data_IF_235695100483
#
_entry.id   IF_235695100483
#
_cell.length_a   1.000
_cell.length_b   1.000
_cell.length_c   1.000
_cell.angle_alpha   90.00
_cell.angle_beta   90.00
_cell.angle_gamma   90.00
#
_symmetry.space_group_name_H-M   'P 1'
#
loop_
_entity.id
_entity.type
_entity.pdbx_description
1 polymer ?
#
# COMPACT_ATOMS: atom_id res chain seq x y z
N UNK A 1 7.98 -0.41 -6.60
CA UNK A 1 8.61 -0.45 -4.72
C UNK A 1 7.58 -0.79 -4.12
N UNK A 2 8.19 -1.46 -2.96
CA UNK A 2 7.30 -2.00 -2.01
C UNK A 2 7.42 -3.74 -2.41
N UNK A 3 7.87 -4.15 -0.93
CA UNK A 3 7.35 -4.36 0.72
C UNK A 3 9.01 -4.79 1.48
N UNK A 4 10.01 -3.84 0.83
CA UNK A 4 11.42 -4.10 1.69
C UNK A 4 10.84 -3.35 2.93
N UNK A 5 10.13 -2.36 3.28
CA UNK A 5 9.28 -1.85 4.82
C UNK A 5 8.46 -2.74 5.38
N UNK A 6 8.36 -3.31 4.86
CA UNK A 6 7.36 -4.75 5.65
C UNK A 6 8.44 -5.87 6.16
N UNK A 7 9.30 -5.90 6.02
CA UNK A 7 10.77 -6.62 6.38
C UNK A 7 11.41 -5.58 7.44
N UNK A 8 11.52 -4.16 7.86
CA UNK A 8 11.97 -3.49 8.42
C UNK A 8 10.82 -3.55 9.63
N UNK A 9 10.00 -3.76 9.21
CA UNK A 9 8.88 -3.37 10.27
C UNK A 9 8.01 -4.89 10.81
N UNK A 10 8.94 -6.21 11.16
CA UNK A 10 7.86 -7.07 11.57
C UNK A 10 7.12 -7.23 12.24
N UNK A 11 7.15 -6.47 13.23
CA UNK A 11 5.61 -6.27 14.41
C UNK A 11 4.73 -5.42 13.73
N UNK A 12 4.65 -4.92 12.44
CA UNK A 12 3.35 -4.00 12.10
C UNK A 12 2.10 -4.79 11.82
N UNK A 13 1.26 -4.37 12.90
CA UNK A 13 -0.62 -4.78 12.41
C UNK A 13 -0.99 -4.19 11.76
N UNK A 14 -1.08 -3.04 11.50
CA UNK A 14 -1.84 -1.99 11.22
C UNK A 14 -1.21 -1.38 9.59
N UNK A 15 -1.21 -1.41 8.57
CA UNK A 15 -0.74 -0.76 7.43
C UNK A 15 -2.02 0.65 6.77
N UNK A 16 -1.70 1.62 6.76
CA UNK A 16 -2.07 2.56 6.01
C UNK A 16 -1.90 3.10 5.06
N UNK A 17 -2.09 3.41 3.37
CA UNK A 17 -1.18 3.46 2.43
C UNK A 17 -2.18 4.33 1.78
N UNK A 18 -1.79 5.45 1.65
CA UNK A 18 -2.71 6.93 0.83
C UNK A 18 -2.52 7.17 -0.45
N UNK A 19 -2.73 6.41 -1.15
CA UNK A 19 -2.46 6.45 -2.86
C UNK A 19 -2.99 7.79 -3.32
N UNK A 20 -1.70 8.74 -4.57
CA UNK A 20 -2.55 9.95 -4.46
C UNK A 20 -2.36 9.70 -6.12
N UNK A 21 -3.53 9.55 -6.89
CA UNK A 21 -3.95 8.91 -8.64
C UNK A 21 -2.57 10.32 -9.24
N UNK A 22 -1.35 10.20 -9.75
CA UNK A 22 -1.52 11.01 -10.61
C UNK A 22 -1.78 10.49 -11.94
N UNK A 23 -2.83 11.18 -12.57
CA UNK A 23 -2.69 10.40 -14.27
C UNK A 23 -1.41 10.25 -14.67
N UNK A 24 -1.88 8.84 -15.76
CA UNK A 24 -1.08 8.76 -16.45
C UNK A 24 0.59 8.97 -16.26
N UNK A 25 1.56 8.20 -15.59
CA UNK A 25 2.45 7.94 -16.22
C UNK A 25 2.46 6.60 -16.80
N UNK A 26 2.85 5.98 -17.96
CA UNK A 26 3.44 5.02 -18.07
C UNK A 26 4.15 4.33 -17.63
N UNK A 27 4.19 4.14 -16.07
CA UNK A 27 4.85 3.01 -15.50
C UNK A 27 5.26 1.94 -16.38
N UNK A 28 6.89 1.76 -16.62
CA UNK A 28 7.10 0.90 -17.45
C UNK A 28 6.57 -0.34 -16.61
N UNK A 29 5.98 -1.77 -17.14
CA UNK A 29 5.76 -2.79 -16.17
C UNK A 29 6.81 -3.14 -16.03
N UNK A 30 7.66 -3.04 -14.80
CA UNK A 30 8.82 -3.38 -14.13
C UNK A 30 8.00 -4.54 -13.72
N UNK A 31 8.87 -5.82 -13.20
CA UNK A 31 8.34 -7.31 -13.14
C UNK A 31 8.83 -7.01 -11.62
N UNK A 32 7.31 -6.27 -10.87
CA UNK A 32 7.70 -6.15 -9.71
C UNK A 32 7.61 -7.60 -9.11
N UNK A 33 8.67 -8.07 -8.49
CA UNK A 33 8.98 -9.05 -7.75
C UNK A 33 9.15 -8.74 -6.22
N UNK A 34 7.56 -9.33 -6.36
CA UNK A 34 7.54 -9.45 -5.03
C UNK A 34 8.23 -10.36 -3.87
N UNK A 35 9.14 -9.55 -2.63
CA UNK A 35 9.88 -10.38 -1.66
C UNK A 35 9.20 -11.76 -1.24
N UNK A 36 9.82 -12.70 -1.10
CA UNK A 36 9.56 -14.35 0.03
C UNK A 36 8.98 -13.93 1.10
N UNK A 37 9.12 -12.75 1.50
CA UNK A 37 8.43 -12.28 2.97
C UNK A 37 7.12 -12.38 3.21
N UNK A 38 7.22 -13.09 4.11
CA UNK A 38 5.51 -12.94 5.02
C UNK A 38 5.50 -12.32 6.22
N UNK A 39 4.88 -11.21 5.67
CA UNK A 39 4.02 -10.05 7.21
C UNK A 39 3.50 -11.19 8.29
N UNK A 40 4.06 -11.73 9.07
CA UNK A 40 3.42 -12.83 10.10
C UNK A 40 2.12 -12.15 11.37
N UNK A 41 2.53 -10.46 11.32
CA UNK A 41 2.01 -9.86 12.03
C UNK A 41 0.62 -8.82 12.16
N UNK A 42 0.65 -8.76 10.55
CA UNK A 42 0.27 -7.58 9.99
C UNK A 42 -1.59 -8.40 9.85
N UNK A 43 -2.01 -7.90 10.32
CA UNK A 43 -3.79 -7.94 10.39
C UNK A 43 -4.92 -7.08 9.77
N UNK A 44 -4.37 -5.84 9.78
CA UNK A 44 -5.44 -4.83 8.70
C UNK A 44 -4.60 -4.11 7.61
N UNK A 45 -5.14 -4.40 6.69
CA UNK A 45 -4.69 -2.75 5.65
C UNK A 45 -5.64 -2.26 5.20
N UNK A 46 -5.42 -0.66 4.96
CA UNK A 46 -6.13 0.16 4.35
C UNK A 46 -5.27 0.66 3.25
N UNK A 47 -5.78 0.84 1.90
CA UNK A 47 -5.54 1.42 1.07
C UNK A 47 -6.69 2.70 0.18
N UNK A 48 -6.74 3.80 0.76
CA UNK A 48 -6.67 4.87 0.50
C UNK A 48 -6.91 5.42 -1.30
N UNK A 49 -7.82 6.12 -1.99
CA UNK A 49 -7.06 6.40 -3.03
C UNK A 49 -6.98 5.06 -4.17
N UNK A 50 -7.99 4.01 -4.03
CA UNK A 50 -7.60 3.00 -4.64
C UNK A 50 -8.76 3.03 -5.80
N UNK A 51 -7.92 3.12 -7.44
CA UNK A 51 -8.27 2.79 -8.37
C UNK A 51 -8.60 1.70 -8.97
N UNK A 52 -7.54 0.88 -8.32
CA UNK A 52 -7.78 -0.61 -9.60
C UNK A 52 -5.98 -0.69 -10.14
N UNK A 53 -5.43 0.78 -10.23
CA UNK A 53 -4.35 0.36 -11.10
C UNK A 53 -3.54 -0.79 -11.13
N UNK A 54 -2.33 -1.46 -11.59
CA UNK A 54 -2.07 -2.79 -11.20
C UNK A 54 -0.78 -2.84 -10.20
N UNK A 55 -0.53 -1.83 -9.79
CA UNK A 55 0.41 -1.63 -8.73
C UNK A 55 -0.33 -2.06 -7.51
N UNK A 56 -1.07 -1.23 -7.37
CA UNK A 56 -1.74 -1.37 -5.97
C UNK A 56 -2.54 -2.65 -5.83
N UNK A 57 -3.27 -3.55 -7.01
CA UNK A 57 -4.00 -4.33 -7.43
C UNK A 57 -2.81 -5.79 -7.00
N UNK A 58 -1.81 -5.49 -7.65
CA UNK A 58 -0.52 -6.82 -7.18
C UNK A 58 -0.23 -6.50 -5.46
N UNK A 59 -0.10 -5.03 -5.14
CA UNK A 59 0.14 -5.67 -3.37
C UNK A 59 -0.89 -5.90 -2.54
N UNK A 60 -2.19 -5.76 -2.92
CA UNK A 60 -3.01 -6.43 -2.31
C UNK A 60 -2.63 -7.79 -2.59
N UNK A 61 -3.11 -8.63 -4.08
CA UNK A 61 -2.56 -9.46 -3.92
C UNK A 61 -1.81 -10.02 -3.22
N UNK A 62 -0.90 -9.35 -3.16
CA UNK A 62 0.85 -9.98 -2.18
C UNK A 62 0.02 -10.52 -0.89
N UNK A 63 -0.28 -9.29 -0.38
CA UNK A 63 -0.99 -9.30 1.04
C UNK A 63 -1.84 -10.04 1.12
N UNK A 64 -2.94 -10.46 0.87
CA UNK A 64 -4.06 -11.96 0.76
C UNK A 64 -3.18 -12.73 0.41
N UNK A 65 -2.28 -13.39 0.50
CA UNK A 65 -1.47 -14.60 -0.44
C UNK A 65 -0.53 -14.92 0.99
N UNK A 66 -0.17 -13.77 1.21
CA UNK A 66 1.81 -13.65 1.88
C UNK A 66 1.22 -13.15 3.40
N UNK A 67 0.16 -12.59 3.93
CA UNK A 67 0.04 -12.50 5.23
C UNK A 67 -0.96 -13.28 5.98
N UNK A 68 -0.17 -14.54 7.05
CA UNK A 68 -0.85 -15.62 7.50
C UNK A 68 -1.88 -14.70 8.21
N UNK A 69 -1.72 -13.56 9.41
CA UNK A 69 -2.37 -13.15 10.27
C UNK A 69 -2.97 -11.99 9.93
N UNK A 70 -3.28 -12.30 8.39
CA UNK A 70 -4.38 -10.88 7.89
C UNK A 70 -5.72 -11.04 7.97
N UNK A 71 -6.32 -10.09 9.08
CA UNK A 71 -7.94 -9.96 9.40
C UNK A 71 -8.77 -9.49 8.68
N UNK A 72 -8.12 -8.54 7.67
CA UNK A 72 -9.28 -7.27 7.25
C UNK A 72 -8.07 -6.39 6.17
N UNK A 73 -9.17 -6.57 4.90
CA UNK A 73 -8.39 -5.69 3.80
C UNK A 73 -9.78 -4.67 3.41
N UNK A 74 -9.21 -3.09 3.64
CA UNK A 74 -9.95 -2.03 3.22
C UNK A 74 -9.49 -1.43 2.14
N UNK A 75 -10.25 -1.54 0.85
CA UNK A 75 -9.52 -0.77 -0.21
C UNK A 75 -10.75 0.38 -0.41
N UNK A 76 -10.20 1.76 -0.09
CA UNK A 76 -10.87 3.10 -0.49
C UNK A 76 -11.08 3.86 -1.76
N UNK A 77 -11.75 4.34 -2.56
CA UNK A 77 -11.77 4.86 -3.79
C UNK A 77 -11.45 6.16 -3.24
N UNK A 78 -11.95 6.63 -2.23
CA UNK A 78 -11.35 8.26 -1.94
C UNK A 78 -10.50 8.30 -1.29
N UNK A 79 -9.75 9.29 -2.11
CA UNK A 79 -8.79 9.74 -1.78
C UNK A 79 -8.76 10.52 -0.25
N UNK A 80 -8.00 9.80 0.97
CA UNK A 80 -7.30 11.27 1.76
C UNK A 80 -6.52 11.86 1.53
N UNK A 81 -7.76 13.36 1.80
CA UNK A 81 -6.94 14.85 1.78
C UNK A 81 -6.19 15.06 2.93
N UNK A 82 -4.91 14.61 2.75
CA UNK A 82 -4.10 15.25 3.74
C UNK A 82 -4.19 16.64 3.56
N UNK A 83 -4.65 17.03 4.16
CA UNK A 83 -4.91 18.71 4.33
C UNK A 83 -3.43 19.20 5.02
N UNK A 84 -2.41 18.99 3.47
CA UNK A 84 -1.05 19.76 3.92
C UNK A 84 -1.18 21.59 4.67
N UNK A 85 -0.68 21.21 6.07
CA UNK A 85 -0.10 22.31 6.57
C UNK A 85 0.78 23.44 5.60
N UNK A 86 -0.32 23.89 5.00
CA UNK A 86 0.27 25.11 4.45
C UNK A 86 1.30 25.90 5.18
N UNK A 87 2.42 25.21 5.78
CA UNK A 87 3.88 26.14 6.68
C UNK A 87 3.85 27.14 5.50
N UNK A 88 2.86 28.39 5.68
CA UNK A 88 3.49 29.52 5.13
C UNK A 88 4.86 30.08 4.98
N UNK A 89 5.43 30.42 3.54
CA UNK A 89 6.57 30.51 3.40
C UNK A 89 6.36 32.09 4.02
N UNK A 90 6.82 32.61 4.66
CA UNK A 90 6.91 34.30 4.93
C UNK A 90 8.30 34.69 4.71
#
# INVERSE_FOLDING_TARGET
>A
MIPSFLQACPFLQELELHMRTYEDSEEPEEIVTFPSYSPQNLKTVLISGFTGHWNPTRFVYYMLNKATALESVRLDPAQKILLECQMGYF
#
